data_IF_380633224186
#
_entry.id   IF_380633224186
#
_cell.length_a   1.000
_cell.length_b   1.000
_cell.length_c   1.000
_cell.angle_alpha   90.00
_cell.angle_beta   90.00
_cell.angle_gamma   90.00
#
_symmetry.space_group_name_H-M   'P 1'
#
loop_
_entity.id
_entity.type
_entity.pdbx_description
1 polymer ?
#
# COMPACT_ATOMS: atom_id res chain seq x y z
N UNK A 1 -2.65 -20.01 1.44
CA UNK A 1 -1.30 -19.39 0.79
C UNK A 1 -0.07 -19.60 1.01
N UNK A 2 0.26 -18.80 2.39
CA UNK A 2 1.43 -18.97 2.83
C UNK A 2 1.90 -20.15 3.42
N UNK A 3 1.49 -21.39 3.77
CA UNK A 3 1.85 -22.68 3.91
C UNK A 3 2.32 -23.25 2.62
N UNK A 4 2.19 -22.79 1.23
CA UNK A 4 2.77 -22.98 -0.06
C UNK A 4 3.75 -22.01 -0.15
N UNK A 5 3.98 -20.95 -0.07
CA UNK A 5 4.82 -19.34 -0.54
C UNK A 5 5.83 -19.51 0.44
N UNK A 6 5.63 -20.39 1.26
CA UNK A 6 6.86 -20.58 2.58
C UNK A 6 7.10 -21.86 2.67
N UNK A 7 6.70 -22.80 2.30
CA UNK A 7 7.66 -24.22 2.26
C UNK A 7 6.98 -24.86 3.36
N UNK A 8 6.09 -24.28 4.01
CA UNK A 8 5.59 -25.29 5.70
C UNK A 8 4.81 -26.59 4.92
N UNK A 9 4.61 -26.74 3.94
CA UNK A 9 4.20 -27.69 3.59
C UNK A 9 5.35 -29.26 3.48
N UNK A 10 6.14 -28.65 3.39
CA UNK A 10 7.77 -29.48 3.06
C UNK A 10 8.43 -29.59 4.58
N UNK A 11 7.85 -28.83 5.43
CA UNK A 11 8.33 -28.43 6.88
C UNK A 11 7.36 -30.12 7.94
N UNK A 12 8.87 -30.78 8.18
CA UNK A 12 7.81 -32.29 8.62
C UNK A 12 8.81 -32.50 10.06
N UNK A 13 8.11 -33.37 10.69
CA UNK A 13 8.72 -33.86 11.69
C UNK A 13 9.98 -34.52 11.61
N UNK A 14 11.31 -34.01 12.01
CA UNK A 14 12.42 -34.61 11.58
C UNK A 14 13.25 -33.65 10.56
N UNK A 15 12.28 -33.17 9.98
CA UNK A 15 13.12 -32.18 9.17
C UNK A 15 12.64 -30.75 8.93
N UNK A 16 12.80 -30.43 10.24
CA UNK A 16 12.04 -28.93 10.09
C UNK A 16 12.96 -27.90 9.17
N UNK A 17 11.85 -26.95 8.14
CA UNK A 17 12.35 -25.99 7.20
C UNK A 17 11.52 -24.58 7.91
N UNK A 18 12.66 -24.25 8.08
CA UNK A 18 12.68 -22.71 9.14
C UNK A 18 12.40 -21.50 7.78
N UNK A 19 11.97 -21.83 6.39
CA UNK A 19 11.38 -20.63 6.49
C UNK A 19 10.16 -19.84 6.28
N UNK A 20 8.93 -20.47 6.95
CA UNK A 20 8.26 -19.99 7.58
C UNK A 20 8.06 -19.46 8.88
N UNK A 21 8.97 -20.12 9.79
CA UNK A 21 8.86 -20.04 11.29
C UNK A 21 9.50 -18.26 10.77
N UNK A 22 11.02 -18.22 10.05
CA UNK A 22 11.60 -17.06 9.85
C UNK A 22 10.62 -15.72 9.30
N UNK A 23 9.82 -15.85 8.34
CA UNK A 23 9.44 -14.54 7.58
C UNK A 23 8.26 -14.53 8.73
N UNK A 24 7.39 -15.59 9.22
CA UNK A 24 6.46 -15.32 10.30
C UNK A 24 7.24 -14.51 11.26
N UNK A 25 8.34 -14.64 11.92
CA UNK A 25 8.84 -13.20 12.75
C UNK A 25 9.61 -11.86 11.90
N UNK A 26 9.94 -12.53 10.91
CA UNK A 26 10.99 -11.64 10.23
C UNK A 26 10.18 -10.47 9.70
N UNK A 27 8.93 -10.38 8.98
CA UNK A 27 8.26 -9.95 7.82
C UNK A 27 6.97 -9.61 8.41
N UNK A 28 6.09 -10.38 9.03
CA UNK A 28 4.45 -10.49 9.20
C UNK A 28 4.84 -10.24 11.16
N UNK A 29 5.55 -10.17 11.68
CA UNK A 29 5.13 -9.97 13.30
C UNK A 29 6.49 -8.89 14.17
N UNK A 30 7.96 -9.10 13.81
CA UNK A 30 8.58 -8.46 15.07
C UNK A 30 9.54 -7.75 14.61
N UNK A 31 10.00 -8.03 13.12
CA UNK A 31 11.17 -7.37 12.15
C UNK A 31 12.43 -8.39 12.95
N UNK A 32 13.30 -7.89 11.82
CA UNK A 32 14.81 -8.16 12.63
C UNK A 32 15.17 -7.87 13.68
N UNK A 33 16.15 -9.11 14.08
CA UNK A 33 16.85 -8.33 15.71
C UNK A 33 16.03 -8.37 16.95
N UNK A 34 14.56 -8.75 17.12
CA UNK A 34 13.83 -9.16 17.85
C UNK A 34 13.58 -10.55 18.31
N UNK A 35 14.15 -11.59 17.85
CA UNK A 35 14.04 -12.80 18.38
C UNK A 35 15.60 -13.40 17.70
N UNK A 36 15.73 -14.78 18.40
CA UNK A 36 16.74 -15.45 18.33
C UNK A 36 17.08 -16.14 16.53
N UNK A 37 18.32 -17.11 16.69
CA UNK A 37 18.08 -18.12 15.86
C UNK A 37 17.61 -19.13 16.50
N UNK A 38 17.29 -19.53 17.65
CA UNK A 38 17.13 -20.33 18.65
C UNK A 38 15.42 -20.56 18.63
N UNK A 39 14.71 -19.02 18.12
CA UNK A 39 13.16 -18.52 18.17
C UNK A 39 12.69 -19.17 16.79
N UNK A 40 13.54 -19.00 15.63
CA UNK A 40 13.42 -19.18 14.56
C UNK A 40 13.29 -20.68 14.41
N UNK A 41 14.36 -21.78 15.11
CA UNK A 41 14.14 -23.07 14.86
C UNK A 41 12.99 -23.69 15.65
N UNK A 42 12.32 -23.26 16.76
CA UNK A 42 11.37 -23.30 17.45
C UNK A 42 10.11 -23.28 17.24
N UNK A 43 9.88 -22.10 16.62
CA UNK A 43 8.94 -21.60 15.49
C UNK A 43 8.69 -22.74 14.38
N UNK A 44 9.61 -23.02 13.52
CA UNK A 44 9.81 -24.25 12.41
C UNK A 44 8.82 -25.34 12.99
N UNK A 45 9.85 -25.50 14.10
CA UNK A 45 9.27 -26.77 14.89
C UNK A 45 7.64 -27.19 15.22
N UNK A 46 7.24 -25.85 15.57
CA UNK A 46 6.15 -25.47 15.80
C UNK A 46 5.16 -25.86 14.75
N UNK A 47 4.89 -25.11 13.67
CA UNK A 47 4.57 -25.47 12.34
C UNK A 47 4.72 -26.41 11.68
N UNK A 48 5.31 -27.60 12.13
CA UNK A 48 5.52 -28.94 11.50
C UNK A 48 4.01 -29.48 11.70
N UNK A 49 3.49 -30.36 10.66
CA UNK A 49 2.58 -30.69 10.27
C UNK A 49 1.17 -30.16 10.27
N UNK A 50 1.22 -28.60 9.93
CA UNK A 50 0.25 -27.41 9.27
C UNK A 50 0.68 -27.85 8.10
N UNK A 51 0.02 -28.34 7.45
CA UNK A 51 0.04 -28.60 5.43
C UNK A 51 -1.08 -28.53 4.82
N UNK A 52 -1.24 -28.51 3.85
CA UNK A 52 -2.57 -28.84 2.70
C UNK A 52 -2.78 -30.38 2.23
N UNK A 53 -4.27 -29.93 2.83
CA UNK A 53 -5.31 -31.92 2.41
C UNK A 53 -4.95 -32.14 0.83
N UNK A 54 -4.65 -33.29 1.11
CA UNK A 54 -4.36 -34.41 -0.20
C UNK A 54 -3.59 -33.58 -1.17
N UNK A 55 -1.62 -33.02 -0.96
CA UNK A 55 -0.75 -32.18 -1.46
C UNK A 55 -0.69 -32.96 -3.42
N UNK A 56 -0.86 -34.17 -2.83
CA UNK A 56 -0.43 -34.82 -4.85
C UNK A 56 -1.37 -34.82 -4.90
N UNK A 57 -2.46 -34.73 -4.67
CA UNK A 57 -4.18 -33.92 -5.79
C UNK A 57 -3.88 -32.86 -6.11
N UNK A 58 -3.66 -32.00 -5.43
CA UNK A 58 -4.03 -30.56 -5.49
C UNK A 58 -2.24 -30.22 -6.34
N UNK A 59 -1.35 -30.73 -6.39
CA UNK A 59 -0.27 -30.77 -7.30
C UNK A 59 -0.59 -31.25 -8.74
N UNK A 60 -1.08 -31.77 -8.81
CA UNK A 60 -1.62 -32.24 -9.87
C UNK A 60 -3.22 -31.87 -10.41
N UNK A 61 -3.55 -31.52 -9.88
CA UNK A 61 -4.64 -30.40 -10.24
C UNK A 61 -4.29 -28.89 -10.70
N UNK A 62 -3.14 -27.95 -10.08
CA UNK A 62 -2.21 -27.20 -10.30
C UNK A 62 -1.44 -27.38 -11.41
N UNK A 63 -1.07 -28.23 -12.08
CA UNK A 63 -0.55 -28.80 -13.29
C UNK A 63 -1.78 -28.81 -14.40
N UNK A 64 -2.70 -29.46 -14.53
CA UNK A 64 -4.03 -29.43 -15.32
C UNK A 64 -4.96 -28.05 -15.29
N UNK A 65 -4.89 -27.55 -14.09
CA UNK A 65 -6.05 -26.76 -13.91
C UNK A 65 -5.11 -25.36 -13.94
N UNK A 66 -6.02 -24.00 -14.56
CA UNK A 66 -4.72 -22.65 -14.62
C UNK A 66 -4.85 -22.45 -12.90
N UNK A 67 -3.78 -22.59 -12.05
CA UNK A 67 -4.15 -21.52 -11.10
C UNK A 67 -4.25 -19.94 -10.68
N UNK A 68 -4.17 -19.65 -12.32
CA UNK A 68 -4.63 -17.78 -12.63
C UNK A 68 -5.59 -17.34 -13.10
N UNK A 69 -6.63 -16.78 -13.14
CA UNK A 69 -6.24 -15.99 -11.86
C UNK A 69 -7.86 -16.11 -11.06
N UNK A 70 -8.42 -17.26 -11.51
CA UNK A 70 -9.59 -17.67 -10.72
C UNK A 70 -9.12 -19.12 -11.01
N UNK A 71 -8.02 -19.64 -10.22
CA UNK A 71 -7.72 -21.29 -10.18
C UNK A 71 -8.93 -22.04 -9.44
N UNK A 72 -10.02 -23.28 -10.29
CA UNK A 72 -10.35 -23.97 -10.00
C UNK A 72 -10.20 -24.74 -8.37
N UNK A 73 -8.78 -24.69 -7.59
CA UNK A 73 -8.44 -25.68 -6.58
C UNK A 73 -8.84 -24.27 -5.39
N UNK A 74 -9.58 -25.15 -4.54
CA UNK A 74 -9.83 -24.70 -3.24
C UNK A 74 -8.86 -25.82 -2.38
N UNK A 75 -7.61 -25.17 -1.84
CA UNK A 75 -6.38 -25.63 -1.13
C UNK A 75 -7.18 -25.43 0.39
N UNK A 76 -6.88 -26.78 0.76
CA UNK A 76 -7.08 -27.51 2.29
C UNK A 76 -6.43 -26.99 3.20
N UNK A 77 -6.52 -26.45 4.21
CA UNK A 77 -5.81 -26.96 5.05
C UNK A 77 -6.35 -28.24 6.14
N UNK A 78 -4.99 -28.90 6.51
CA UNK A 78 -4.88 -30.10 6.83
C UNK A 78 -3.58 -30.24 7.91
N UNK A 79 -4.06 -30.24 9.40
CA UNK A 79 -3.31 -30.91 10.72
C UNK A 79 -2.85 -32.13 10.50
N UNK A 80 -1.52 -32.96 10.29
CA UNK A 80 -1.12 -34.19 10.59
C UNK A 80 -0.70 -33.88 11.83
N UNK A 81 -1.36 -34.95 13.05
CA UNK A 81 -1.03 -34.97 14.29
C UNK A 81 0.60 -35.78 14.27
N UNK A 82 0.83 -36.63 13.72
CA UNK A 82 1.77 -37.82 12.93
C UNK A 82 3.26 -37.32 12.63
N UNK A 83 2.68 -36.35 12.04
CA UNK A 83 3.97 -35.28 11.12
C UNK A 83 4.18 -34.02 12.11
N UNK A 84 3.70 -33.79 13.83
CA UNK A 84 3.79 -32.59 14.32
C UNK A 84 4.84 -33.00 15.47
N UNK A 85 5.94 -31.74 15.35
CA UNK A 85 6.62 -32.33 16.55
C UNK A 85 6.05 -31.90 18.00
N UNK A 86 5.32 -32.74 18.80
CA UNK A 86 4.88 -32.49 19.93
C UNK A 86 6.42 -32.24 21.03
N UNK A 87 7.42 -32.34 20.74
CA UNK A 87 8.35 -32.10 21.86
C UNK A 87 8.22 -30.26 22.64
N UNK A 88 9.21 -30.22 23.62
CA UNK A 88 8.95 -29.30 24.18
C UNK A 88 9.62 -28.30 23.69
N UNK A 89 9.62 -26.89 23.74
CA UNK A 89 9.86 -26.07 23.08
C UNK A 89 10.33 -24.82 23.69
N UNK A 90 11.16 -24.14 23.61
CA UNK A 90 11.16 -22.30 24.18
C UNK A 90 11.46 -21.38 23.31
N UNK A 91 10.50 -20.56 23.42
CA UNK A 91 10.13 -19.69 22.39
C UNK A 91 10.06 -18.18 23.05
N UNK A 92 10.66 -17.58 23.47
CA UNK A 92 11.05 -15.80 23.78
C UNK A 92 10.66 -16.14 24.99
N UNK A 93 11.11 -17.15 25.91
CA UNK A 93 11.40 -16.97 26.94
C UNK A 93 10.13 -18.02 27.99
N UNK A 94 9.38 -18.25 26.59
CA UNK A 94 8.06 -19.52 27.02
C UNK A 94 8.88 -20.48 27.24
N UNK A 95 8.55 -21.46 27.65
CA UNK A 95 8.77 -22.60 27.64
C UNK A 95 7.55 -23.78 27.48
N UNK A 96 7.68 -24.98 26.77
CA UNK A 96 6.26 -25.67 27.00
C UNK A 96 6.39 -26.85 25.84
N UNK A 97 5.10 -27.31 25.70
CA UNK A 97 5.03 -27.93 24.13
C UNK A 97 3.77 -27.33 23.33
N UNK A 98 4.43 -26.32 22.76
CA UNK A 98 4.32 -25.03 22.08
C UNK A 98 3.58 -26.10 20.67
N UNK A 99 2.62 -25.35 20.07
CA UNK A 99 2.29 -25.35 18.83
C UNK A 99 2.15 -24.12 17.86
N UNK A 100 1.76 -23.85 16.55
CA UNK A 100 1.32 -22.63 16.13
C UNK A 100 0.66 -21.92 16.58
N UNK A 101 -0.64 -22.08 16.74
CA UNK A 101 -1.56 -21.29 17.44
C UNK A 101 -0.82 -20.14 19.01
N UNK A 102 -0.23 -21.38 20.08
CA UNK A 102 0.68 -21.08 20.93
C UNK A 102 1.57 -19.87 20.79
N UNK A 103 2.27 -20.45 19.53
CA UNK A 103 3.45 -19.35 19.42
C UNK A 103 2.46 -18.01 18.74
N UNK A 104 1.82 -17.94 17.60
CA UNK A 104 1.00 -16.78 17.27
C UNK A 104 0.43 -15.86 18.94
N UNK A 105 0.20 -16.77 19.61
CA UNK A 105 -0.31 -15.71 20.96
C UNK A 105 1.14 -15.04 21.76
N UNK A 106 1.77 -16.03 21.57
CA UNK A 106 3.41 -15.16 22.50
C UNK A 106 3.72 -14.14 21.48
N UNK A 107 3.72 -14.26 20.00
CA UNK A 107 4.22 -13.35 19.15
C UNK A 107 3.13 -11.88 19.54
N UNK A 108 2.06 -11.92 19.37
CA UNK A 108 1.37 -10.66 19.90
C UNK A 108 1.37 -10.20 21.00
N UNK A 109 1.67 -10.92 21.97
CA UNK A 109 2.11 -10.36 23.63
C UNK A 109 3.38 -9.40 22.98
N UNK A 110 4.28 -9.47 22.93
CA UNK A 110 5.58 -9.11 22.02
C UNK A 110 5.51 -7.31 22.04
N UNK A 111 6.13 -6.42 22.41
CA UNK A 111 5.88 -4.53 22.30
C UNK A 111 6.29 -4.38 20.77
N UNK A 112 7.69 -5.80 20.32
CA UNK A 112 8.13 -5.33 19.13
C UNK A 112 7.15 -5.53 18.00
N UNK A 113 6.23 -6.91 18.31
CA UNK A 113 4.85 -6.55 17.02
C UNK A 113 4.21 -5.53 17.58
N UNK A 114 3.53 -5.38 18.31
CA UNK A 114 3.00 -3.99 18.34
C UNK A 114 3.55 -2.63 17.91
N UNK A 115 4.98 -2.91 18.37
CA UNK A 115 5.28 -1.34 16.97
C UNK A 115 5.88 -1.68 15.59
N UNK A 116 5.86 -3.08 15.60
CA UNK A 116 6.14 -3.61 13.60
C UNK A 116 4.86 -2.92 12.79
N UNK A 117 3.93 -3.66 13.80
CA UNK A 117 2.41 -3.40 12.85
C UNK A 117 1.85 -1.55 13.37
N UNK A 118 2.22 -1.14 14.43
CA UNK A 118 2.09 0.66 14.29
C UNK A 118 2.71 0.88 13.50
N UNK A 119 4.37 0.89 12.92
CA UNK A 119 4.77 1.56 12.00
C UNK A 119 4.78 0.97 11.19
N UNK A 120 3.94 -0.31 10.47
CA UNK A 120 3.79 -0.14 9.07
C UNK A 120 2.22 0.96 9.03
N UNK A 121 1.14 0.69 9.81
CA UNK A 121 0.15 1.87 9.94
C UNK A 121 0.34 2.68 9.47
N UNK A 122 1.44 3.64 10.16
CA UNK A 122 1.76 5.03 10.11
C UNK A 122 2.68 5.09 8.75
N UNK A 123 3.07 3.85 8.55
CA UNK A 123 4.04 4.13 6.95
C UNK A 123 2.71 3.95 5.73
N UNK A 124 1.41 3.24 5.83
CA UNK A 124 1.06 2.87 4.94
C UNK A 124 -0.53 4.03 4.86
N UNK A 125 -0.75 4.69 6.09
CA UNK A 125 -1.98 5.96 6.03
C UNK A 125 -1.53 7.23 6.47
N UNK A 126 -0.04 7.47 6.65
CA UNK A 126 0.30 8.66 7.03
C UNK A 126 1.24 9.58 6.62
N UNK A 127 2.30 8.94 6.67
CA UNK A 127 3.73 9.37 5.86
C UNK A 127 4.88 8.24 5.36
N UNK A 128 5.36 8.23 4.62
CA UNK A 128 6.32 7.58 4.03
C UNK A 128 7.45 7.05 5.12
N UNK A 129 7.58 5.56 5.25
CA UNK A 129 8.86 5.48 6.25
C UNK A 129 10.09 4.91 5.37
N UNK A 130 11.26 4.39 6.03
CA UNK A 130 12.08 4.33 5.02
C UNK A 130 11.27 2.44 4.98
N UNK A 131 12.50 2.20 3.87
CA UNK A 131 12.03 0.42 3.90
C UNK A 131 12.53 -0.76 4.83
N UNK A 132 11.31 -0.93 5.21
CA UNK A 132 11.32 -2.31 6.36
C UNK A 132 12.76 -2.62 6.55
N UNK A 133 13.71 -3.46 5.54
CA UNK A 133 14.43 -3.83 6.34
C UNK A 133 16.13 -2.45 7.09
N UNK A 134 15.71 -1.29 6.61
CA UNK A 134 16.43 -0.22 7.27
C UNK A 134 15.54 0.13 8.59
N UNK A 135 15.06 -0.36 9.49
CA UNK A 135 13.88 -0.15 10.47
C UNK A 135 14.82 -0.29 11.59
N UNK A 136 15.21 -1.51 11.77
CA UNK A 136 16.06 -1.76 12.96
C UNK A 136 17.24 -0.44 13.13
N UNK A 137 17.68 0.44 12.19
CA UNK A 137 18.68 1.02 11.93
C UNK A 137 18.35 2.45 11.49
N UNK A 138 16.86 3.25 11.79
CA UNK A 138 16.78 3.79 11.21
C UNK A 138 15.15 4.57 12.28
N UNK A 139 15.25 5.17 13.29
CA UNK A 139 13.77 5.40 14.29
C UNK A 139 12.82 6.19 13.01
N UNK A 140 11.79 5.70 13.82
CA UNK A 140 10.42 6.20 13.31
C UNK A 140 9.92 7.79 13.22
N UNK A 141 9.84 7.95 11.99
CA UNK A 141 9.88 9.60 11.41
C UNK A 141 8.68 10.57 12.78
N UNK A 142 8.20 9.34 13.06
CA UNK A 142 7.22 10.64 14.27
C UNK A 142 7.27 9.05 15.45
N UNK A 143 8.36 8.94 16.21
CA UNK A 143 7.76 7.82 17.37
C UNK A 143 6.45 7.71 18.76
N UNK A 144 6.20 9.00 18.43
CA UNK A 144 5.52 9.23 19.72
C UNK A 144 4.20 9.12 18.68
N UNK A 145 3.66 9.19 17.69
CA UNK A 145 2.58 8.33 16.88
C UNK A 145 2.44 6.68 16.63
N UNK A 146 3.93 6.22 16.80
CA UNK A 146 3.98 4.91 16.94
C UNK A 146 3.65 4.79 18.26
N UNK A 147 4.20 5.03 19.42
CA UNK A 147 3.97 4.79 20.84
C UNK A 147 2.55 4.81 21.21
N UNK A 148 1.61 5.62 20.66
CA UNK A 148 0.25 5.78 20.79
C UNK A 148 -0.22 4.90 20.33
N UNK A 149 0.20 4.56 19.19
CA UNK A 149 -0.77 3.21 18.16
C UNK A 149 -0.41 1.38 18.95
N UNK A 150 1.02 1.56 19.71
CA UNK A 150 1.71 0.72 20.30
C UNK A 150 0.74 0.17 21.36
N UNK A 151 0.44 1.50 22.06
CA UNK A 151 -0.75 1.76 23.66
C UNK A 151 -2.04 1.06 22.85
N UNK A 152 -2.45 1.90 22.19
CA UNK A 152 -3.84 1.39 21.50
C UNK A 152 -3.79 -0.32 21.39
N UNK A 153 -2.65 -0.88 20.64
CA UNK A 153 -2.70 -2.43 20.42
C UNK A 153 -2.59 -2.79 21.69
N UNK A 154 -2.25 -2.97 23.20
CA UNK A 154 -2.21 -3.72 24.35
C UNK A 154 -3.50 -3.04 24.97
N UNK A 155 -3.99 -2.24 25.15
CA UNK A 155 -4.83 -1.05 25.88
C UNK A 155 -6.94 -2.28 25.34
N UNK A 156 -6.32 -2.45 23.87
CA UNK A 156 -7.69 -3.34 23.28
C UNK A 156 -7.41 -4.63 23.25
N UNK A 157 -6.73 -5.09 23.33
CA UNK A 157 -6.43 -6.86 23.53
C UNK A 157 -5.68 -7.28 22.05
N UNK A 158 -5.28 -6.65 21.37
CA UNK A 158 -3.95 -6.36 20.08
C UNK A 158 -5.43 -6.10 18.95
N UNK A 159 -6.57 -5.48 19.24
CA UNK A 159 -7.58 -5.73 18.33
C UNK A 159 -7.17 -4.38 17.22
N UNK A 160 -7.01 -4.57 16.11
CA UNK A 160 -6.73 -3.72 14.88
C UNK A 160 -7.74 -2.76 14.63
N UNK A 161 -8.51 -2.88 14.57
CA UNK A 161 -9.97 -2.12 14.33
C UNK A 161 -9.57 -1.03 15.41
N UNK A 162 -9.32 -1.15 16.42
CA UNK A 162 -9.28 -0.15 17.85
C UNK A 162 -8.17 1.11 17.23
N UNK A 163 -6.68 0.34 16.74
CA UNK A 163 -5.69 0.94 16.02
C UNK A 163 -6.01 1.68 14.99
N UNK A 164 -6.84 1.29 13.83
CA UNK A 164 -6.98 2.06 12.84
C UNK A 164 -8.22 3.08 14.03
N UNK A 165 -9.04 2.94 14.33
CA UNK A 165 -10.22 3.89 14.68
C UNK A 165 -9.93 5.23 15.54
N UNK A 166 -8.37 4.73 16.35
CA UNK A 166 -7.39 5.96 16.94
C UNK A 166 -6.17 6.34 15.88
N UNK A 167 -5.93 5.59 15.12
CA UNK A 167 -4.98 6.43 14.05
C UNK A 167 -6.30 7.58 13.00
N UNK A 168 -7.29 7.47 12.00
CA UNK A 168 -7.69 8.15 11.74
C UNK A 168 -8.17 9.48 12.41
N UNK A 169 -8.30 9.16 13.77
CA UNK A 169 -8.59 9.88 14.62
C UNK A 169 -7.80 10.68 15.71
N UNK A 170 -6.44 10.43 15.03
CA UNK A 170 -5.52 11.25 15.90
C UNK A 170 -5.21 12.71 15.55
N UNK A 171 -4.51 13.77 15.96
CA UNK A 171 -4.17 14.97 15.74
C UNK A 171 -3.08 14.39 14.63
N UNK A 172 -2.41 13.39 14.90
CA UNK A 172 -1.16 13.81 13.67
C UNK A 172 -1.51 13.53 12.23
N UNK A 173 -2.73 12.13 12.17
CA UNK A 173 -2.72 12.16 11.30
C UNK A 173 -4.04 13.68 10.47
N UNK A 174 -4.67 14.44 11.20
CA UNK A 174 -5.55 15.38 10.80
C UNK A 174 -4.68 16.84 10.76
N UNK A 175 -3.37 16.32 11.04
CA UNK A 175 -2.07 17.32 10.48
C UNK A 175 -1.93 17.85 9.33
N UNK A 176 -1.79 19.04 8.95
CA UNK A 176 -0.94 19.63 8.31
C UNK A 176 0.26 19.72 7.35
N UNK A 177 0.67 18.90 8.15
CA UNK A 177 2.09 18.55 8.06
C UNK A 177 1.98 16.73 7.63
N UNK A 178 1.16 15.92 8.14
CA UNK A 178 0.99 15.05 7.19
C UNK A 178 0.50 14.90 6.13
N UNK A 179 -0.17 16.15 5.19
CA UNK A 179 -0.43 16.22 4.10
C UNK A 179 0.79 15.80 2.77
N UNK A 180 0.26 15.08 1.68
CA UNK A 180 1.36 14.82 0.78
C UNK A 180 2.70 14.13 1.04
N UNK A 181 2.60 13.64 2.36
CA UNK A 181 3.57 13.18 2.93
C UNK A 181 3.91 11.47 2.46
N UNK A 182 2.95 11.14 1.64
CA UNK A 182 2.90 9.58 1.21
C UNK A 182 3.16 9.82 -0.30
N UNK A 183 3.84 8.95 -0.86
CA UNK A 183 3.78 8.80 -2.27
C UNK A 183 2.28 7.73 -2.91
N UNK A 184 1.58 8.37 -3.80
CA UNK A 184 0.63 7.37 -3.91
C UNK A 184 1.18 6.67 -4.85
N UNK A 185 0.49 4.95 -4.18
CA UNK A 185 0.50 3.77 -5.15
C UNK A 185 -0.05 3.64 -6.33
N UNK A 186 0.94 3.13 -7.47
CA UNK A 186 0.46 3.24 -9.24
C UNK A 186 -1.37 2.95 -8.97
N UNK A 187 -1.30 2.24 -8.10
CA UNK A 187 -2.67 1.76 -8.64
C UNK A 187 -3.94 2.91 -7.77
N UNK A 188 -3.54 3.12 -7.00
CA UNK A 188 -4.46 4.89 -6.22
C UNK A 188 -4.23 5.85 -7.04
N UNK A 189 -3.06 6.08 -7.57
CA UNK A 189 -2.77 7.38 -9.10
C UNK A 189 -3.23 7.26 -10.12
N UNK A 190 -3.55 6.00 -10.32
CA UNK A 190 -4.56 5.15 -11.67
C UNK A 190 -6.33 5.74 -11.57
N UNK A 191 -6.17 4.82 -9.96
CA UNK A 191 -7.72 4.65 -10.16
C UNK A 191 -8.30 6.28 -9.65
N UNK A 192 -7.68 6.93 -8.85
CA UNK A 192 -8.27 8.90 -8.44
C UNK A 192 -8.05 9.27 -9.47
N UNK A 193 -7.23 9.44 -11.09
CA UNK A 193 -7.25 9.68 -12.15
C UNK A 193 -8.42 9.70 -12.60
N UNK A 194 -8.57 8.05 -13.26
CA UNK A 194 -9.98 7.44 -13.82
C UNK A 194 -11.53 7.89 -13.14
N UNK A 195 -11.43 8.16 -11.59
CA UNK A 195 -12.22 8.85 -11.02
C UNK A 195 -12.22 10.40 -11.59
N UNK A 196 -11.60 10.97 -11.24
CA UNK A 196 -11.51 12.70 -11.79
C UNK A 196 -11.91 12.18 -13.42
N UNK A 197 -11.54 11.62 -14.08
CA UNK A 197 -11.91 11.86 -15.30
C UNK A 197 -13.36 11.73 -15.91
N UNK A 198 -13.60 10.17 -15.34
CA UNK A 198 -14.99 10.13 -15.54
C UNK A 198 -14.79 9.13 -16.80
N UNK A 199 -14.07 8.91 -16.82
CA UNK A 199 -13.93 7.38 -18.27
C UNK A 199 -14.37 6.17 -18.26
N UNK A 200 -14.83 6.02 -16.54
CA UNK A 200 -15.75 4.83 -16.57
C UNK A 200 -16.73 4.48 -15.88
N UNK A 201 -17.89 4.72 -16.34
CA UNK A 201 -19.17 4.48 -15.08
C UNK A 201 -19.79 2.96 -15.06
N UNK A 202 -19.10 1.68 -15.49
CA UNK A 202 -19.20 0.34 -15.95
C UNK A 202 -17.96 -0.55 -16.32
N UNK A 203 -17.72 -1.54 -16.02
CA UNK A 203 -16.60 -2.83 -16.33
C UNK A 203 -16.58 -2.36 -17.74
N UNK A 204 -15.52 -1.85 -19.11
CA UNK A 204 -15.80 -2.04 -19.90
C UNK A 204 -13.89 -2.93 -20.43
N UNK A 205 -13.80 -3.32 -21.75
CA UNK A 205 -12.87 -3.78 -22.35
C UNK A 205 -11.58 -2.52 -21.78
N UNK A 206 -11.61 -1.46 -22.23
CA UNK A 206 -10.65 -0.26 -22.44
C UNK A 206 -9.83 -0.12 -20.94
N UNK A 207 -10.86 -1.17 -19.89
CA UNK A 207 -10.02 -0.63 -18.30
C UNK A 207 -8.66 -1.78 -18.31
N UNK A 208 -8.76 -2.91 -19.64
CA UNK A 208 -7.34 -3.52 -19.15
C UNK A 208 -5.99 -2.22 -20.04
N UNK A 209 -6.17 -1.58 -20.89
CA UNK A 209 -5.28 -1.17 -21.06
C UNK A 209 -5.43 -0.11 -20.11
N UNK A 210 -5.83 0.53 -19.53
CA UNK A 210 -5.58 1.43 -18.39
C UNK A 210 -5.10 0.87 -17.11
N UNK A 211 -5.42 -0.87 -16.44
CA UNK A 211 -4.76 -1.38 -15.98
C UNK A 211 -3.23 -1.52 -15.93
N UNK A 212 -2.89 -1.63 -17.08
CA UNK A 212 -1.42 -2.33 -17.81
C UNK A 212 -0.65 -0.66 -17.15
N UNK A 213 -1.29 0.45 -17.20
CA UNK A 213 -0.35 1.82 -16.94
C UNK A 213 0.17 1.55 -15.17
N UNK A 214 -0.74 0.81 -14.19
CA UNK A 214 -0.33 0.99 -13.13
C UNK A 214 0.95 -0.09 -12.92
N UNK A 215 1.29 -0.97 -14.23
CA UNK A 215 1.81 -2.00 -14.49
C UNK A 215 3.24 -1.88 -15.09
N UNK A 216 3.53 -0.29 -15.87
CA UNK A 216 4.04 0.28 -16.24
C UNK A 216 5.08 1.34 -14.99
N UNK A 217 4.32 1.63 -14.06
CA UNK A 217 4.32 2.31 -12.90
C UNK A 217 5.18 1.60 -11.44
N UNK A 218 5.13 -0.16 -11.87
CA UNK A 218 5.83 -1.02 -10.81
C UNK A 218 4.70 -1.83 -10.08
N UNK A 219 3.53 -1.57 -10.36
CA UNK A 219 2.30 -2.42 -9.71
C UNK A 219 1.68 -2.86 -10.02
N UNK A 220 1.32 -4.45 -10.09
CA UNK A 220 0.67 -5.53 -11.59
C UNK A 220 -0.12 -5.68 -10.15
N UNK A 221 -1.24 -5.05 -10.63
CA UNK A 221 -2.76 -5.46 -9.19
C UNK A 221 -2.40 -7.14 -9.16
N UNK A 222 -3.25 -7.54 -7.77
CA UNK A 222 -3.45 -9.05 -7.81
C UNK A 222 -1.85 -9.79 -7.64
N UNK A 223 -0.73 -9.44 -7.80
CA UNK A 223 0.43 -9.94 -8.01
C UNK A 223 1.79 -9.24 -7.83
N UNK A 224 1.45 -9.12 -6.52
CA UNK A 224 2.96 -8.66 -5.96
C UNK A 224 4.16 -9.59 -6.41
N UNK A 225 5.46 -9.19 -6.20
CA UNK A 225 6.72 -9.28 -6.17
C UNK A 225 6.91 -10.40 -5.69
N UNK A 226 7.05 -10.35 -4.21
CA UNK A 226 6.98 -11.46 -3.30
C UNK A 226 5.99 -11.34 -2.26
N UNK A 227 6.23 -12.10 -1.30
CA UNK A 227 5.10 -12.48 -0.21
C UNK A 227 4.86 -11.22 0.96
N UNK A 228 6.07 -10.23 0.90
CA UNK A 228 6.00 -9.40 1.69
C UNK A 228 5.13 -8.39 0.87
N UNK A 229 4.55 -8.35 -0.32
CA UNK A 229 3.65 -7.57 -1.32
C UNK A 229 4.79 -6.46 -1.53
N UNK A 230 4.09 -5.05 -2.34
CA UNK A 230 4.45 -4.47 -3.03
C UNK A 230 5.46 -3.59 -1.93
N UNK A 231 6.29 -2.64 -2.52
CA UNK A 231 7.48 -1.40 -1.75
C UNK A 231 6.40 -0.42 -2.03
N UNK A 232 6.98 0.34 -1.01
CA UNK A 232 5.95 1.91 -0.94
C UNK A 232 6.52 3.06 -0.50
N UNK A 233 5.99 3.96 -0.46
CA UNK A 233 6.47 5.46 -0.98
C UNK A 233 7.57 5.76 -1.86
N UNK A 234 9.30 6.14 -1.40
CA UNK A 234 9.65 6.42 -2.32
C UNK A 234 10.42 5.74 -3.37
N UNK A 235 9.77 4.00 -2.92
CA UNK A 235 10.30 3.08 -4.08
C UNK A 235 9.31 3.25 -5.39
N UNK A 236 7.93 4.20 -5.55
CA UNK A 236 7.72 3.90 -6.74
C UNK A 236 8.15 5.07 -7.53
N UNK A 237 9.28 6.12 -7.24
CA UNK A 237 9.74 6.53 -7.98
C UNK A 237 11.19 6.02 -8.40
N UNK A 238 11.40 5.81 -9.60
CA UNK A 238 12.47 6.02 -10.28
C UNK A 238 12.54 7.00 -11.69
N UNK A 239 13.18 6.78 -12.15
CA UNK A 239 13.64 7.80 -13.61
C UNK A 239 12.43 7.37 -15.12
N UNK A 240 12.24 6.47 -15.02
CA UNK A 240 11.28 5.45 -15.58
C UNK A 240 9.81 5.96 -15.08
N UNK A 241 9.68 4.98 -13.79
CA UNK A 241 8.32 5.34 -12.84
C UNK A 241 7.51 7.00 -12.85
N UNK A 242 8.99 7.94 -12.94
CA UNK A 242 8.05 8.99 -12.74
C UNK A 242 7.27 10.02 -13.86
N UNK A 243 8.33 9.18 -15.53
CA UNK A 243 7.87 9.70 -16.70
C UNK A 243 6.67 8.81 -17.19
N UNK A 244 6.27 8.07 -16.47
CA UNK A 244 5.13 6.91 -16.85
C UNK A 244 3.90 7.83 -16.07
N UNK A 245 3.98 7.79 -14.59
CA UNK A 245 3.36 8.64 -13.56
C UNK A 245 2.36 9.80 -14.69
N UNK A 246 4.01 11.14 -14.82
CA UNK A 246 3.77 12.40 -15.52
C UNK A 246 2.48 11.94 -16.62
N UNK A 247 3.19 11.35 -17.53
CA UNK A 247 2.61 11.13 -18.80
C UNK A 247 1.15 10.59 -18.67
N UNK A 248 1.18 9.86 -18.17
CA UNK A 248 -0.94 9.60 -17.60
C UNK A 248 -1.27 10.55 -17.02
N UNK A 249 -0.81 11.05 -15.94
CA UNK A 249 -1.64 12.25 -15.33
C UNK A 249 -1.77 13.43 -16.27
N UNK A 250 -0.90 13.66 -16.81
CA UNK A 250 -1.04 14.80 -17.85
C UNK A 250 -2.04 14.54 -19.57
N UNK A 251 -1.98 12.78 -20.43
CA UNK A 251 -2.75 13.14 -21.22
C UNK A 251 -4.19 12.56 -20.34
N UNK A 252 -4.84 12.21 -19.31
CA UNK A 252 -5.61 11.92 -18.65
C UNK A 252 -6.29 13.34 -18.60
N UNK A 253 -6.03 14.06 -18.02
CA UNK A 253 -6.31 15.36 -17.56
C UNK A 253 -6.44 16.44 -18.63
N UNK A 254 -5.67 16.53 -19.38
CA UNK A 254 -5.91 16.94 -20.35
C UNK A 254 -7.11 17.05 -21.61
N UNK A 255 -7.52 15.55 -21.66
CA UNK A 255 -8.44 15.23 -22.63
C UNK A 255 -10.11 15.90 -22.34
N UNK A 256 -10.34 16.77 -22.96
CA UNK A 256 -11.44 17.44 -22.50
C UNK A 256 -12.54 16.70 -23.32
N UNK A 257 -12.64 15.58 -24.24
CA UNK A 257 -13.60 14.25 -24.03
C UNK A 257 -13.99 13.59 -23.17
N UNK A 258 -13.38 13.65 -22.29
CA UNK A 258 -13.44 13.09 -20.62
C UNK A 258 -14.76 13.85 -19.95
N UNK A 259 -15.69 12.80 -19.65
CA UNK A 259 -16.91 13.50 -18.90
C UNK A 259 -16.45 14.00 -17.88
N UNK A 260 -15.84 13.77 -16.93
CA UNK A 260 -15.15 14.62 -15.70
C UNK A 260 -14.12 15.81 -16.08
N UNK A 261 -13.48 15.83 -16.78
CA UNK A 261 -12.68 16.42 -17.13
C UNK A 261 -13.80 17.85 -17.91
N UNK A 262 -14.67 17.35 -18.80
CA UNK A 262 -15.64 18.40 -19.25
C UNK A 262 -16.16 19.64 -17.95
N UNK A 263 -16.75 18.62 -16.90
CA UNK A 263 -17.50 19.41 -15.81
C UNK A 263 -17.03 19.51 -14.93
N UNK A 264 -15.06 19.62 -15.25
CA UNK A 264 -14.27 20.29 -13.92
C UNK A 264 -14.11 21.32 -14.84
N UNK A 265 -13.95 21.12 -16.03
CA UNK A 265 -13.98 22.63 -16.94
C UNK A 265 -15.08 23.79 -17.12
N UNK A 266 -16.12 23.15 -16.99
CA UNK A 266 -17.29 23.73 -16.64
C UNK A 266 -17.65 25.06 -15.27
N UNK A 267 -17.25 24.04 -14.42
CA UNK A 267 -17.26 24.20 -13.13
C UNK A 267 -16.29 25.85 -12.66
N UNK A 268 -15.19 25.14 -13.38
CA UNK A 268 -13.65 25.98 -13.31
C UNK A 268 -14.31 27.78 -14.02
N UNK A 269 -15.26 27.54 -14.97
CA UNK A 269 -15.48 28.17 -16.18
C UNK A 269 -17.01 29.18 -15.98
N UNK A 270 -17.67 28.27 -15.33
CA UNK A 270 -18.84 28.38 -14.92
C UNK A 270 -19.10 29.73 -13.55
N UNK A 271 -18.45 29.27 -12.55
CA UNK A 271 -18.53 30.77 -11.82
C UNK A 271 -18.21 31.77 -12.22
N UNK A 272 -18.56 32.38 -13.18
CA UNK A 272 -18.82 33.65 -13.58
C UNK A 272 -17.27 34.56 -13.14
N UNK A 273 -16.42 34.17 -13.63
CA UNK A 273 -14.61 35.00 -13.59
C UNK A 273 -14.32 34.39 -15.03
N UNK A 274 -14.41 34.81 -16.02
CA UNK A 274 -13.54 34.66 -16.80
C UNK A 274 -12.01 35.27 -17.34
N UNK A 275 -12.16 35.85 -16.06
CA UNK A 275 -10.48 36.32 -15.95
C UNK A 275 -9.63 35.17 -15.34
N UNK A 276 -8.51 35.27 -15.81
CA UNK A 276 -7.51 34.15 -15.55
C UNK A 276 -6.72 34.91 -14.70
N UNK A 277 -7.29 35.11 -13.61
CA UNK A 277 -6.92 35.85 -12.10
C UNK A 277 -6.33 34.79 -11.42
N UNK A 278 -5.99 35.16 -10.02
CA UNK A 278 -4.96 34.19 -9.04
C UNK A 278 -5.95 32.97 -8.58
N UNK A 279 -7.13 33.64 -8.82
CA UNK A 279 -8.49 32.23 -8.36
C UNK A 279 -8.62 31.31 -9.28
N UNK A 280 -8.28 31.22 -10.76
CA UNK A 280 -8.23 30.33 -11.23
C UNK A 280 -7.07 29.05 -11.03
N UNK A 281 -6.06 29.22 -10.31
CA UNK A 281 -5.18 28.36 -10.29
C UNK A 281 -5.97 27.92 -8.92
N UNK A 282 -6.27 28.51 -7.93
CA UNK A 282 -7.05 27.77 -6.80
C UNK A 282 -8.45 26.86 -7.21
N UNK A 283 -9.14 27.35 -7.97
CA UNK A 283 -10.30 26.77 -8.64
C UNK A 283 -9.79 25.59 -8.92
N UNK A 284 -8.80 25.21 -9.86
CA UNK A 284 -8.08 23.88 -10.44
C UNK A 284 -7.73 23.15 -9.51
N UNK A 285 -7.03 23.69 -8.75
CA UNK A 285 -6.62 22.75 -7.71
C UNK A 285 -7.33 22.23 -6.41
N UNK A 286 -8.50 22.85 -6.48
CA UNK A 286 -9.48 22.74 -5.73
C UNK A 286 -10.30 21.22 -6.56
N UNK A 287 -10.82 21.79 -7.40
CA UNK A 287 -11.14 20.51 -8.27
C UNK A 287 -10.36 19.80 -8.40
N UNK A 288 -9.41 19.55 -8.50
CA UNK A 288 -8.56 18.40 -8.27
C UNK A 288 -8.41 18.12 -7.32
N UNK A 289 -8.65 17.84 -6.09
CA UNK A 289 -8.61 18.10 -4.68
C UNK A 289 -7.23 18.00 -4.19
N UNK A 290 -6.45 18.94 -4.73
CA UNK A 290 -5.39 19.18 -4.22
C UNK A 290 -5.69 20.77 -3.14
N UNK A 291 -5.34 20.57 -2.21
CA UNK A 291 -5.92 21.17 -0.72
C UNK A 291 -4.49 22.19 -0.92
N UNK A 292 -3.09 21.93 -1.07
CA UNK A 292 -2.10 23.62 -1.09
C UNK A 292 -0.98 22.81 -1.80
N UNK A 293 0.00 23.48 -2.30
CA UNK A 293 0.72 23.54 -3.17
C UNK A 293 2.28 23.90 -2.84
N UNK A 294 3.14 24.32 -2.70
CA UNK A 294 4.67 24.70 -2.60
C UNK A 294 4.73 25.71 -3.47
N UNK A 295 5.31 26.98 -2.78
CA UNK A 295 5.32 28.45 -3.25
C UNK A 295 5.88 28.57 -4.57
N UNK A 296 6.96 27.66 -4.61
CA UNK A 296 7.18 27.88 -6.03
C UNK A 296 6.79 26.45 -7.51
N UNK A 297 5.66 25.62 -6.48
CA UNK A 297 4.78 25.47 -8.00
C UNK A 297 3.73 26.14 -8.06
N UNK A 298 3.20 26.98 -6.87
CA UNK A 298 2.21 27.77 -7.03
C UNK A 298 2.69 28.88 -8.12
N UNK A 299 3.70 29.43 -7.54
CA UNK A 299 4.11 30.64 -9.18
C UNK A 299 4.42 30.38 -10.56
N UNK A 300 4.67 28.74 -10.28
CA UNK A 300 4.52 28.60 -11.83
C UNK A 300 3.25 28.75 -12.81
N UNK A 301 2.26 27.97 -11.60
CA UNK A 301 0.72 27.57 -11.89
C UNK A 301 0.30 29.33 -12.03
N UNK A 302 0.78 30.53 -11.39
CA UNK A 302 0.12 31.35 -11.40
C UNK A 302 0.72 32.42 -12.76
N UNK A 303 2.17 32.18 -12.98
CA UNK A 303 2.84 32.70 -14.33
C UNK A 303 1.82 32.12 -15.05
N UNK A 304 1.37 31.51 -15.13
CA UNK A 304 0.65 30.19 -16.65
C UNK A 304 -0.38 30.86 -16.99
N UNK A 305 -1.22 30.89 -15.85
CA UNK A 305 -2.25 31.68 -16.10
C UNK A 305 -2.06 33.25 -16.09
N UNK A 306 -1.04 33.86 -15.74
CA UNK A 306 -0.96 35.61 -16.40
C UNK A 306 -0.81 35.71 -17.62
N UNK A 307 0.22 34.63 -18.25
CA UNK A 307 0.61 34.77 -19.59
C UNK A 307 -0.62 34.73 -20.55
N UNK A 308 -1.60 33.82 -20.10
CA UNK A 308 -2.90 33.23 -21.01
C UNK A 308 -3.86 34.32 -20.60
N UNK A 309 -3.68 35.81 -19.88
CA UNK A 309 -4.89 36.46 -19.10
C UNK A 309 -5.26 37.26 -20.54
N UNK A 310 -6.55 37.52 -20.65
CA UNK A 310 -7.60 37.53 -21.80
C UNK A 310 -7.74 37.17 -23.32
N UNK A 311 -7.36 35.67 -23.67
CA UNK A 311 -7.31 34.88 -24.23
C UNK A 311 -8.89 34.56 -24.10
N UNK A 312 -10.04 34.79 -24.24
CA UNK A 312 -11.46 34.23 -23.73
C UNK A 312 -11.89 33.28 -24.75
N UNK A 313 -11.53 33.30 -26.20
CA UNK A 313 -11.77 32.44 -26.73
C UNK A 313 -11.27 31.01 -27.07
N UNK A 314 -9.94 30.59 -25.84
CA UNK A 314 -9.81 29.74 -25.59
C UNK A 314 -9.68 29.01 -23.95
N UNK A 315 -10.69 29.89 -23.51
CA UNK A 315 -10.50 29.31 -21.98
C UNK A 315 -10.85 27.86 -21.57
N UNK A 316 -11.51 27.06 -22.14
CA UNK A 316 -11.35 25.39 -22.19
C UNK A 316 -10.36 24.67 -22.43
N UNK A 317 -9.65 25.06 -23.70
CA UNK A 317 -8.19 25.08 -23.60
C UNK A 317 -6.87 25.20 -22.47
N UNK A 318 -6.98 26.56 -22.28
CA UNK A 318 -6.30 27.15 -21.11
C UNK A 318 -6.57 26.27 -19.78
N UNK A 319 -7.67 26.00 -19.28
CA UNK A 319 -8.00 25.34 -17.82
C UNK A 319 -7.54 23.81 -18.46
N UNK A 320 -7.91 23.35 -19.70
CA UNK A 320 -7.34 21.96 -19.73
C UNK A 320 -5.55 21.58 -19.35
N UNK A 321 -5.22 22.60 -20.17
CA UNK A 321 -3.46 22.80 -19.65
C UNK A 321 -3.48 22.96 -18.50
N UNK A 322 -4.21 24.41 -17.60
CA UNK A 322 -3.49 23.84 -16.36
C UNK A 322 -3.80 22.54 -15.48
N UNK A 323 -5.11 22.21 -15.76
CA UNK A 323 -5.03 20.84 -14.94
C UNK A 323 -4.27 19.71 -15.40
N UNK A 324 -3.59 19.99 -16.69
CA UNK A 324 -2.48 19.05 -17.15
C UNK A 324 -1.51 19.50 -15.92
N UNK A 325 -0.74 20.42 -15.78
CA UNK A 325 -0.10 21.34 -15.51
C UNK A 325 -0.01 20.85 -13.59
N UNK A 326 -1.20 21.04 -13.00
CA UNK A 326 -1.47 20.52 -11.74
C UNK A 326 -1.56 18.69 -11.65
N UNK A 327 -2.04 18.23 -12.81
CA UNK A 327 -1.67 16.89 -12.76
C UNK A 327 -0.04 15.74 -12.70
N UNK A 328 1.02 17.49 -12.95
CA UNK A 328 1.91 17.00 -12.92
C UNK A 328 2.59 17.55 -12.12
N UNK A 329 2.34 18.11 -11.02
CA UNK A 329 2.94 18.18 -9.84
C UNK A 329 3.33 17.15 -9.04
N UNK A 330 4.31 17.69 -8.00
CA UNK A 330 4.73 16.79 -7.10
C UNK A 330 3.52 16.22 -6.22
N UNK A 331 2.82 17.32 -5.48
CA UNK A 331 1.53 17.60 -4.47
C UNK A 331 0.56 16.07 -5.57
N UNK A 332 0.08 16.74 -6.23
CA UNK A 332 -0.86 15.56 -7.13
C UNK A 332 -0.42 14.03 -6.79
N UNK A 333 0.93 13.94 -7.38
CA UNK A 333 1.01 12.06 -7.15
C UNK A 333 1.35 11.69 -5.63
N UNK A 334 1.15 12.71 -4.55
CA UNK A 334 1.22 12.37 -3.19
C UNK A 334 -0.16 12.52 -2.91
N UNK A 335 -0.33 11.80 -1.64
CA UNK A 335 -1.54 11.72 -0.78
C UNK A 335 -1.43 12.34 0.61
#
# INVERSE_FOLDING_TARGET
AMIYWLDNNENHNGAPNENFGRELLELFSMGVGNYSEQDIKETARAFTGWTIGNTEYMALRAERDSIWPYGRIAWHFEFKEDDHDSGEKEFLGNTGRLNGDEIIDIICQQESTARFISRHMYHFFVADEPPVPQWPYTPPRDPKAIDTLTQAYFDNDYDIRAMLDILFNSEFFKSEDSWHERVKSPAELVAGILRLTGEFDRPRREILDRSTQAIYMGQHLINPPSVEGWHQGTEWIDTGTLVERLNFASQQMSNVENPGVAEIIGRVIGDGSHQADDSLVQRCLDEMGVTSVSEGTRAILENFAAQNRGLENDATQIVAQMLQMVAATHEFQRA
#
